data_IF_248434564609
#
_entry.id   IF_248434564609
#
_cell.length_a   1.000
_cell.length_b   1.000
_cell.length_c   1.000
_cell.angle_alpha   90.00
_cell.angle_beta   90.00
_cell.angle_gamma   90.00
#
_symmetry.space_group_name_H-M   'P 1'
#
loop_
_entity.id
_entity.type
_entity.pdbx_description
1 polymer ?
#
# COMPACT_ATOMS: atom_id res chain seq x y z
N UNK A 1 -20.72 -7.52 -2.29
CA UNK A 1 -19.77 -6.95 -1.67
C UNK A 1 -20.18 -5.97 -0.96
N UNK A 2 -20.03 -4.94 0.35
CA UNK A 2 -20.49 -3.88 0.46
C UNK A 2 -19.36 -2.56 1.19
N UNK A 3 -18.19 -3.38 0.90
CA UNK A 3 -16.78 -2.72 1.55
C UNK A 3 -16.10 -2.55 0.36
N UNK A 4 -15.20 -1.94 0.20
CA UNK A 4 -13.94 -1.72 -0.67
C UNK A 4 -12.72 -1.13 -0.25
N UNK A 5 -12.25 -2.36 0.51
CA UNK A 5 -10.69 -1.89 0.76
C UNK A 5 -9.42 -2.06 -0.34
N UNK A 6 -8.83 -1.03 0.38
CA UNK A 6 -7.71 -0.97 -0.94
C UNK A 6 -6.62 -0.47 0.21
N UNK A 7 -5.15 -1.22 -0.82
CA UNK A 7 -3.60 -0.77 -0.73
C UNK A 7 -3.53 1.06 -1.11
N UNK A 8 -2.48 1.34 -0.72
CA UNK A 8 -1.77 2.57 -1.20
C UNK A 8 -0.86 2.38 -2.34
N UNK A 9 0.22 2.25 -1.86
CA UNK A 9 1.17 2.21 -2.80
C UNK A 9 0.84 0.86 -3.79
N UNK A 10 1.34 1.24 -5.49
CA UNK A 10 0.77 -0.10 -6.66
C UNK A 10 -0.93 -0.05 -6.57
N UNK A 11 -1.17 0.70 -5.86
CA UNK A 11 -2.92 0.41 -6.34
C UNK A 11 -3.41 1.89 -6.55
N UNK A 12 -3.49 2.88 -5.37
CA UNK A 12 -3.60 4.27 -5.94
C UNK A 12 -2.88 5.11 -6.16
N UNK A 13 -1.23 4.57 -6.31
CA UNK A 13 -0.36 5.33 -6.79
C UNK A 13 0.16 4.34 -8.51
N UNK A 14 1.20 4.77 -8.88
CA UNK A 14 1.77 3.57 -10.00
C UNK A 14 3.01 3.11 -9.11
N UNK A 15 3.26 1.94 -9.67
CA UNK A 15 4.00 0.87 -9.53
C UNK A 15 5.21 1.34 -8.16
N UNK A 16 5.81 1.05 -7.29
CA UNK A 16 6.71 1.15 -6.59
C UNK A 16 7.63 0.71 -7.02
N UNK A 17 7.75 -0.21 -7.53
CA UNK A 17 9.21 -1.34 -7.93
C UNK A 17 9.75 0.29 -9.37
N UNK A 18 8.83 1.03 -9.97
CA UNK A 18 9.66 1.43 -11.37
C UNK A 18 10.01 2.67 -10.73
N UNK A 19 9.88 3.15 -9.70
CA UNK A 19 9.85 4.64 -8.86
C UNK A 19 11.33 3.95 -7.88
N UNK A 20 11.37 2.90 -7.71
CA UNK A 20 12.73 2.77 -7.27
C UNK A 20 13.64 1.94 -7.93
N UNK A 21 13.48 1.42 -9.56
CA UNK A 21 14.33 1.36 -10.22
C UNK A 21 14.92 2.45 -10.96
N UNK A 22 14.19 3.82 -11.24
CA UNK A 22 14.54 4.63 -11.39
C UNK A 22 15.26 5.64 -10.78
N UNK A 23 15.53 5.63 -9.04
CA UNK A 23 16.37 5.98 -8.43
C UNK A 23 17.73 4.88 -8.29
N UNK A 24 17.34 3.71 -8.35
CA UNK A 24 18.48 3.06 -8.53
C UNK A 24 19.74 3.57 -9.89
N UNK A 25 18.90 3.76 -11.30
CA UNK A 25 19.57 4.06 -12.24
C UNK A 25 20.15 6.10 -12.23
N UNK A 26 19.62 6.60 -11.32
CA UNK A 26 19.82 8.17 -11.04
C UNK A 26 21.34 8.03 -10.06
N UNK A 27 21.25 6.96 -9.10
CA UNK A 27 22.77 6.66 -8.09
C UNK A 27 23.64 6.04 -8.63
N UNK A 28 23.45 5.34 -10.12
CA UNK A 28 24.05 4.83 -10.60
C UNK A 28 24.52 3.59 -10.24
N UNK A 29 23.42 2.63 -9.30
CA UNK A 29 22.91 1.28 -8.67
C UNK A 29 22.31 0.86 -10.37
N UNK A 30 22.86 -0.55 -10.04
CA UNK A 30 22.14 -2.01 -10.59
C UNK A 30 20.55 -1.83 -10.53
N UNK A 31 19.30 -1.29 -11.52
CA UNK A 31 18.18 -0.54 -11.65
C UNK A 31 17.58 -1.69 -10.98
N UNK A 32 17.79 -3.50 -10.59
CA UNK A 32 16.53 -4.26 -9.71
C UNK A 32 17.34 -3.97 -8.50
N UNK A 33 18.98 -3.02 -8.11
CA UNK A 33 19.14 -3.44 -6.59
C UNK A 33 18.19 -3.21 -5.35
N UNK A 34 17.41 -2.31 -5.29
CA UNK A 34 16.39 -1.59 -4.02
C UNK A 34 15.46 -3.15 -3.89
N UNK A 35 14.99 -3.53 -5.19
CA UNK A 35 14.20 -4.31 -5.04
C UNK A 35 14.59 -5.85 -4.81
N UNK A 36 15.94 -6.34 -5.14
CA UNK A 36 16.55 -7.32 -4.31
C UNK A 36 16.49 -7.39 -3.02
N UNK A 37 17.27 -6.48 -2.83
CA UNK A 37 17.56 -6.69 -1.46
C UNK A 37 15.84 -6.38 -0.44
N UNK A 38 15.09 -5.72 -1.00
CA UNK A 38 13.81 -6.50 -0.03
C UNK A 38 13.22 -7.69 -0.02
N UNK A 39 13.45 -7.89 -1.28
CA UNK A 39 13.29 -9.57 -1.55
C UNK A 39 14.07 -10.16 -0.66
N UNK A 40 15.69 -10.78 -0.83
CA UNK A 40 16.37 -11.16 -0.24
C UNK A 40 17.32 -11.15 0.16
N UNK A 41 17.41 -10.03 0.54
CA UNK A 41 18.54 -9.86 2.04
C UNK A 41 17.77 -9.99 3.25
N UNK A 42 17.82 -10.63 4.47
CA UNK A 42 17.19 -10.70 5.75
C UNK A 42 17.06 -9.70 6.74
N UNK A 43 18.15 -8.32 6.17
CA UNK A 43 18.44 -7.08 7.36
C UNK A 43 17.68 -6.07 6.57
N UNK A 44 17.95 -5.97 5.13
CA UNK A 44 17.05 -5.08 4.63
C UNK A 44 15.74 -4.99 4.75
N UNK A 45 15.02 -6.41 4.68
CA UNK A 45 13.47 -7.14 5.43
C UNK A 45 13.29 -6.83 6.05
N UNK A 46 13.94 -6.96 7.48
CA UNK A 46 14.01 -6.49 9.09
C UNK A 46 13.86 -5.08 9.39
N UNK A 47 14.77 -4.28 8.68
CA UNK A 47 14.78 -2.90 8.91
C UNK A 47 13.39 -2.02 8.55
N UNK A 48 13.34 -2.70 6.48
CA UNK A 48 11.59 -2.02 6.29
C UNK A 48 10.36 -2.92 7.27
N UNK A 49 10.31 -3.62 7.63
CA UNK A 49 9.52 -3.95 8.49
C UNK A 49 9.16 -3.36 10.16
N UNK A 50 10.20 -3.06 10.70
CA UNK A 50 10.41 -2.17 11.15
C UNK A 50 10.48 -0.55 11.49
N UNK A 51 10.32 -0.19 10.10
CA UNK A 51 9.50 1.13 9.96
C UNK A 51 8.20 0.71 9.28
N UNK A 52 7.60 -0.01 8.76
CA UNK A 52 6.16 -0.25 8.50
C UNK A 52 5.50 -0.47 9.38
N UNK A 53 6.15 -1.23 11.06
CA UNK A 53 5.17 -0.78 11.95
C UNK A 53 5.27 0.05 12.50
N UNK A 54 6.32 1.11 12.34
CA UNK A 54 6.50 2.34 13.54
C UNK A 54 7.20 2.17 14.47
N UNK A 55 7.95 1.04 14.47
CA UNK A 55 9.08 0.81 15.42
C UNK A 55 10.24 1.37 15.41
N UNK A 56 10.82 2.24 14.00
CA UNK A 56 11.32 3.01 14.10
C UNK A 56 11.44 4.39 13.07
N UNK A 57 11.52 5.28 12.85
CA UNK A 57 11.47 6.48 12.36
C UNK A 57 11.95 6.27 10.48
N UNK A 58 11.79 7.47 9.66
CA UNK A 58 12.43 7.37 8.53
C UNK A 58 13.83 7.74 8.90
N UNK A 59 14.42 8.89 9.67
CA UNK A 59 15.56 8.76 9.14
C UNK A 59 16.91 7.60 9.91
N UNK A 60 16.08 7.05 11.06
CA UNK A 60 16.90 5.79 11.80
C UNK A 60 16.60 4.62 10.26
N UNK A 61 15.57 4.18 10.11
CA UNK A 61 15.70 3.38 8.21
C UNK A 61 16.58 4.06 7.85
N UNK A 62 16.50 5.26 7.17
CA UNK A 62 17.68 5.47 6.04
C UNK A 62 18.88 5.44 6.09
N UNK A 63 19.51 5.83 7.72
CA UNK A 63 20.70 5.58 8.28
C UNK A 63 20.69 3.93 8.32
N UNK A 64 19.98 3.22 8.14
CA UNK A 64 20.13 1.90 8.54
C UNK A 64 20.17 1.20 6.99
N UNK A 65 19.47 1.70 5.93
CA UNK A 65 19.17 0.58 4.93
C UNK A 65 19.97 1.48 3.44
N UNK A 66 20.57 2.68 3.67
CA UNK A 66 21.58 3.13 2.93
C UNK A 66 22.96 2.85 2.91
N UNK A 67 23.30 2.27 3.63
CA UNK A 67 24.28 1.45 3.66
C UNK A 67 24.49 -0.15 3.04
N UNK A 68 23.44 -0.79 3.65
CA UNK A 68 22.74 -2.27 2.77
C UNK A 68 22.99 -2.03 1.17
N UNK A 69 22.18 -0.73 0.70
CA UNK A 69 21.51 -0.09 -0.87
C UNK A 69 23.40 0.16 -1.72
N UNK A 70 24.08 0.84 -0.28
CA UNK A 70 25.27 1.27 -1.13
C UNK A 70 25.25 2.27 -1.50
N UNK A 71 24.49 3.02 -1.09
CA UNK A 71 24.23 4.71 -1.41
C UNK A 71 25.03 5.66 -0.22
N UNK A 72 25.63 6.87 -0.04
CA UNK A 72 26.64 7.21 0.59
C UNK A 72 25.62 8.83 0.95
N UNK A 73 24.44 9.13 0.92
CA UNK A 73 23.52 9.85 0.84
C UNK A 73 22.94 9.29 1.48
N UNK A 74 22.12 9.60 2.87
CA UNK A 74 21.47 8.69 3.49
C UNK A 74 20.22 10.06 3.58
N UNK A 75 20.54 11.01 3.71
CA UNK A 75 18.70 11.63 4.49
C UNK A 75 18.07 12.25 3.22
N UNK A 76 17.27 11.91 3.53
CA UNK A 76 15.92 12.12 2.21
C UNK A 76 16.09 10.82 1.65
N UNK A 77 16.61 9.66 1.79
CA UNK A 77 16.36 8.47 0.67
C UNK A 77 15.16 7.97 0.42
N UNK A 78 14.58 7.82 1.42
CA UNK A 78 13.25 7.42 1.40
C UNK A 78 12.15 8.57 0.10
N UNK A 79 12.25 9.82 0.89
CA UNK A 79 12.09 10.91 -0.44
C UNK A 79 12.87 10.56 -1.90
N UNK A 80 13.39 10.22 -2.12
CA UNK A 80 14.39 9.78 -3.34
C UNK A 80 13.68 8.76 -3.97
N UNK A 81 13.55 7.37 -3.23
CA UNK A 81 12.74 6.17 -3.77
C UNK A 81 11.37 6.22 -4.39
N UNK A 82 10.74 7.23 -3.87
CA UNK A 82 9.26 7.45 -3.75
C UNK A 82 9.29 8.60 -5.06
N UNK A 83 10.62 9.44 -5.00
CA UNK A 83 10.19 10.75 -6.16
C UNK A 83 9.48 10.13 -7.70
N UNK A 84 9.61 9.11 -8.32
CA UNK A 84 8.86 9.01 -9.68
C UNK A 84 7.63 8.40 -9.25
N UNK A 85 7.08 8.11 -8.06
CA UNK A 85 5.90 8.10 -8.10
C UNK A 85 4.63 8.80 -8.10
N UNK A 86 3.65 8.24 -9.06
CA UNK A 86 2.50 9.01 -9.22
C UNK A 86 0.99 8.10 -9.15
N UNK A 87 -0.01 9.50 -8.58
CA UNK A 87 -1.47 9.29 -8.35
C UNK A 87 -1.98 8.38 -9.57
N UNK A 88 -2.20 7.11 -9.44
CA UNK A 88 -3.49 6.10 -10.19
C UNK A 88 -4.71 6.62 -10.23
N UNK A 89 -5.03 8.04 -10.93
CA UNK A 89 -6.39 8.52 -11.36
C UNK A 89 -7.70 7.40 -11.98
N UNK A 90 -7.70 6.53 -12.34
CA UNK A 90 -8.28 5.96 -12.59
C UNK A 90 -8.79 4.88 -11.41
N UNK A 91 -7.81 4.26 -10.57
CA UNK A 91 -7.97 3.96 -9.07
C UNK A 91 -8.35 4.75 -7.94
N UNK A 92 -8.04 6.02 -8.22
CA UNK A 92 -8.14 7.35 -6.92
C UNK A 92 -9.72 7.69 -7.69
N UNK A 93 -10.09 7.85 -8.50
CA UNK A 93 -11.32 8.13 -9.24
C UNK A 93 -12.77 7.25 -8.63
N UNK A 94 -12.33 6.26 -8.92
CA UNK A 94 -13.09 4.88 -8.78
C UNK A 94 -12.95 4.71 -6.99
N UNK A 95 -12.40 4.65 -6.24
CA UNK A 95 -12.37 4.89 -4.86
C UNK A 95 -13.47 6.17 -4.18
N UNK A 96 -13.09 7.42 -4.99
CA UNK A 96 -14.33 8.29 -4.90
C UNK A 96 -15.88 8.30 -5.26
N UNK A 97 -15.33 7.77 -6.50
CA UNK A 97 -17.06 7.42 -7.24
C UNK A 97 -17.71 6.51 -6.05
N UNK A 98 -17.04 5.33 -5.38
CA UNK A 98 -17.10 4.18 -4.72
C UNK A 98 -18.14 4.09 -3.41
N UNK A 99 -17.16 5.74 -3.05
CA UNK A 99 -17.68 6.53 -1.86
C UNK A 99 -18.99 7.25 -1.87
N UNK A 100 -18.86 8.10 -3.09
CA UNK A 100 -20.12 8.62 -3.32
C UNK A 100 -21.17 8.05 -3.70
N UNK A 101 -21.21 6.63 -3.79
CA UNK A 101 -22.71 6.10 -4.71
C UNK A 101 -22.98 5.35 -3.06
N UNK A 102 -22.61 5.69 -1.77
CA UNK A 102 -23.07 4.55 -0.75
C UNK A 102 -21.78 3.35 -1.02
N UNK A 103 -21.06 3.07 -1.03
CA UNK A 103 -20.08 1.95 -0.89
C UNK A 103 -19.10 1.95 0.43
N UNK A 104 -19.20 1.10 1.15
CA UNK A 104 -17.98 1.47 2.08
C UNK A 104 -16.71 1.55 1.81
N UNK A 105 -16.33 2.56 2.19
CA UNK A 105 -14.81 2.62 1.14
C UNK A 105 -13.55 2.43 2.88
N UNK A 106 -12.53 1.82 2.52
CA UNK A 106 -10.89 1.78 4.04
C UNK A 106 -10.01 1.90 2.92
N UNK A 107 -9.01 1.93 3.67
CA UNK A 107 -7.44 1.94 3.14
C UNK A 107 -7.18 1.59 3.90
N UNK A 108 -6.01 0.11 3.88
CA UNK A 108 -5.02 -1.22 4.50
C UNK A 108 -4.04 -0.82 4.20
N UNK A 109 -2.79 0.14 4.81
CA UNK A 109 -1.65 0.33 4.14
C UNK A 109 -0.51 -0.13 4.83
N UNK A 110 0.76 -0.80 4.47
CA UNK A 110 1.82 -0.63 4.87
C UNK A 110 2.48 0.68 5.42
N UNK A 111 2.76 1.24 6.05
CA UNK A 111 3.20 2.44 6.25
C UNK A 111 4.96 2.64 5.69
N UNK A 112 5.16 3.51 5.17
CA UNK A 112 6.43 4.04 4.94
C UNK A 112 7.15 5.36 5.31
N UNK A 113 6.16 6.00 6.71
CA UNK A 113 6.16 6.55 7.37
C UNK A 113 4.85 7.67 7.55
N UNK A 114 4.29 7.99 8.61
CA UNK A 114 3.20 8.45 8.46
C UNK A 114 3.00 9.79 7.53
N UNK A 115 4.55 10.94 7.19
CA UNK A 115 4.16 11.91 6.81
C UNK A 115 4.10 11.90 5.46
N UNK A 116 3.72 10.07 4.65
CA UNK A 116 3.83 10.44 3.05
C UNK A 116 2.59 10.75 2.59
N UNK A 117 1.23 10.38 2.96
CA UNK A 117 -0.06 10.26 2.89
C UNK A 117 -0.75 11.71 2.90
N UNK A 118 -1.63 12.53 2.01
CA UNK A 118 -2.09 13.66 1.63
C UNK A 118 -3.62 13.27 2.44
N UNK A 119 -3.10 13.56 3.48
CA UNK A 119 -4.20 13.23 4.49
C UNK A 119 -5.85 14.33 4.51
N UNK A 120 -5.62 14.88 4.01
CA UNK A 120 -6.55 16.30 3.57
C UNK A 120 -7.60 15.24 2.40
N UNK A 121 -7.14 14.41 2.03
CA UNK A 121 -7.62 13.97 0.85
C UNK A 121 -8.68 12.82 1.10
N UNK A 122 -8.29 12.32 2.16
CA UNK A 122 -8.74 10.77 2.90
C UNK A 122 -10.41 10.93 3.30
N UNK A 123 -11.23 11.87 3.82
CA UNK A 123 -12.54 12.18 3.87
C UNK A 123 -13.44 12.02 2.78
N UNK A 124 -12.90 12.42 1.55
CA UNK A 124 -13.68 12.22 0.27
C UNK A 124 -13.35 11.02 -0.14
N UNK A 125 -12.38 9.87 -0.06
CA UNK A 125 -12.31 8.51 -0.22
C UNK A 125 -12.57 7.60 0.32
N UNK A 126 -12.29 7.75 1.91
CA UNK A 126 -12.00 6.91 2.74
C UNK A 126 -13.20 6.73 4.24
N UNK A 127 -13.96 5.81 4.47
CA UNK A 127 -14.85 6.05 5.83
C UNK A 127 -13.81 5.49 6.54
N UNK A 128 -12.52 4.85 6.52
CA UNK A 128 -12.01 4.34 7.72
C UNK A 128 -10.50 4.42 7.04
N UNK A 129 -9.31 4.35 7.92
CA UNK A 129 -7.92 4.31 7.75
C UNK A 129 -7.39 3.23 8.73
N UNK A 130 -6.47 2.38 8.30
CA UNK A 130 -5.75 1.49 8.86
C UNK A 130 -4.23 1.86 8.02
N UNK A 131 -2.97 2.23 9.06
CA UNK A 131 -2.21 2.63 8.53
C UNK A 131 -1.14 1.85 9.33
N UNK A 132 -0.56 0.91 8.79
CA UNK A 132 0.57 -0.08 9.80
C UNK A 132 1.50 0.38 11.33
N UNK A 133 2.12 1.29 10.74
CA UNK A 133 2.95 2.05 11.52
C UNK A 133 2.03 2.88 12.76
N UNK A 134 0.68 3.06 12.46
CA UNK A 134 -0.04 3.74 13.54
C UNK A 134 -0.58 2.77 14.48
N UNK A 135 -0.74 1.71 14.02
CA UNK A 135 -1.39 0.09 14.45
C UNK A 135 -0.93 -1.01 15.48
N UNK A 136 0.50 -0.64 14.81
CA UNK A 136 1.56 -1.69 15.05
C UNK A 136 1.34 -3.22 14.51
N UNK A 137 0.19 -3.07 13.95
CA UNK A 137 -0.12 -4.20 12.67
C UNK A 137 0.66 -3.91 11.69
N UNK A 138 0.75 -5.37 10.16
CA UNK A 138 1.43 -5.42 9.51
C UNK A 138 0.93 -6.19 8.22
N UNK A 139 0.39 -6.31 6.75
CA UNK A 139 0.20 -6.87 5.97
C UNK A 139 1.02 -8.06 5.99
N UNK A 140 1.18 -9.07 5.79
CA UNK A 140 -0.11 -9.89 5.83
C UNK A 140 -0.31 -10.92 6.65
N UNK A 141 -0.31 -9.99 8.13
CA UNK A 141 -0.76 -10.65 9.22
C UNK A 141 -2.83 -10.36 8.88
N UNK A 142 -2.89 -11.60 9.63
CA UNK A 142 -4.55 -11.32 9.78
C UNK A 142 -5.40 -10.18 10.63
N UNK A 143 -4.29 -9.53 11.58
CA UNK A 143 -4.83 -8.66 12.64
C UNK A 143 -5.63 -7.60 11.72
N UNK A 144 -4.49 -6.89 11.01
CA UNK A 144 -4.64 -5.72 10.03
C UNK A 144 -5.93 -5.65 9.08
N UNK A 145 -6.28 -6.91 8.29
CA UNK A 145 -7.43 -6.95 8.00
C UNK A 145 -8.84 -7.36 8.49
N UNK A 146 -8.75 -7.81 9.57
CA UNK A 146 -9.69 -7.78 10.70
C UNK A 146 -10.04 -6.11 11.03
N UNK A 147 -8.79 -5.77 11.39
CA UNK A 147 -9.15 -4.51 12.44
C UNK A 147 -9.77 -3.22 11.35
N UNK A 148 -9.17 -3.63 9.52
CA UNK A 148 -10.21 -3.10 8.64
C UNK A 148 -11.19 -3.07 8.54
N UNK A 149 -11.82 -4.31 8.38
CA UNK A 149 -12.96 -4.50 8.57
C UNK A 149 -14.12 -4.34 9.95
N UNK A 150 -13.74 -4.12 10.90
CA UNK A 150 -14.13 -3.60 11.99
C UNK A 150 -14.42 -2.25 11.85
N UNK A 151 -13.21 -1.53 10.98
CA UNK A 151 -13.13 0.33 11.24
C UNK A 151 -14.07 0.48 10.31
N UNK A 152 -14.51 -0.27 9.37
CA UNK A 152 -15.61 0.35 7.74
C UNK A 152 -16.73 -0.32 8.65
N UNK A 153 -17.36 -1.34 9.82
CA UNK A 153 -18.38 -1.31 10.58
C UNK A 153 -18.98 -3.11 9.22
N UNK A 154 -18.10 -3.71 8.74
CA UNK A 154 -18.20 -4.65 7.55
C UNK A 154 -17.69 -5.84 8.30
N UNK A 155 -18.71 -7.06 8.33
CA UNK A 155 -17.70 -8.42 8.53
C UNK A 155 -16.72 -8.87 6.93
N UNK A 156 -15.52 -9.12 7.46
CA UNK A 156 -14.95 -9.30 6.64
C UNK A 156 -15.39 -10.02 5.39
N UNK A 157 -16.43 -10.79 5.10
CA UNK A 157 -17.03 -11.87 4.08
C UNK A 157 -17.55 -10.82 3.27
N UNK A 158 -18.07 -9.80 3.72
CA UNK A 158 -18.73 -8.84 3.25
C UNK A 158 -17.89 -6.88 2.44
N UNK A 159 -16.30 -7.54 2.38
CA UNK A 159 -15.61 -6.61 1.92
C UNK A 159 -14.23 -7.14 0.78
N UNK A 160 -14.34 -6.46 -0.18
CA UNK A 160 -13.53 -6.96 -1.08
C UNK A 160 -12.42 -6.23 -0.62
N UNK A 161 -11.01 -6.54 -0.63
CA UNK A 161 -9.65 -5.97 -0.83
C UNK A 161 -8.71 -6.15 -2.03
N UNK A 162 -8.71 -4.90 -2.17
CA UNK A 162 -7.76 -4.80 -3.32
C UNK A 162 -5.45 -4.66 -2.74
N UNK A 163 -4.76 -5.43 -3.69
CA UNK A 163 -3.52 -5.04 -3.57
C UNK A 163 -2.53 -5.52 -4.37
N UNK A 164 -1.19 -5.44 -4.63
CA UNK A 164 -0.63 -5.60 -5.63
C UNK A 164 0.34 -6.07 -5.60
N UNK A 165 0.45 -6.61 -3.34
CA UNK A 165 1.05 -8.39 -3.30
C UNK A 165 0.37 -9.30 -3.05
N UNK A 166 0.40 -10.04 -3.74
CA UNK A 166 0.06 -11.48 -3.77
C UNK A 166 -0.24 -12.17 -1.77
N UNK A 167 0.95 -12.28 -1.50
CA UNK A 167 0.83 -12.68 0.22
C UNK A 167 0.14 -11.54 0.93
N UNK A 168 -0.43 -9.96 0.54
CA UNK A 168 -1.27 -9.36 1.36
C UNK A 168 -2.71 -9.69 0.61
N UNK A 169 -2.95 -10.06 -0.63
CA UNK A 169 -4.45 -10.53 -0.91
C UNK A 169 -4.37 -12.11 -0.08
N UNK A 170 -3.95 -13.00 -0.09
CA UNK A 170 -4.01 -14.54 0.28
C UNK A 170 -4.03 -14.24 1.95
N UNK A 171 -3.54 -12.90 2.53
CA UNK A 171 -3.97 -12.68 4.13
C UNK A 171 -5.12 -12.37 4.13
N UNK A 172 -5.34 -11.22 3.95
CA UNK A 172 -6.92 -10.72 3.12
C UNK A 172 -7.84 -12.13 3.37
N UNK A 173 -7.55 -13.08 2.59
CA UNK A 173 -8.65 -14.47 1.44
C UNK A 173 -9.06 -15.23 3.54
N UNK A 174 -8.04 -14.70 4.10
CA UNK A 174 -7.46 -15.77 5.50
C UNK A 174 -8.54 -15.74 6.34
N UNK A 175 -8.79 -14.65 6.48
CA UNK A 175 -10.16 -13.58 7.50
C UNK A 175 -11.06 -14.04 6.85
N UNK A 176 -11.13 -14.28 5.22
CA UNK A 176 -12.98 -14.37 4.76
C UNK A 176 -12.87 -13.21 4.03
N UNK A 177 -12.11 -12.38 3.35
CA UNK A 177 -12.26 -11.12 2.71
C UNK A 177 -12.62 -11.73 0.87
N UNK A 178 -13.00 -10.58 0.06
CA UNK A 178 -12.58 -11.40 -1.42
C UNK A 178 -11.38 -10.06 -1.55
N UNK A 179 -10.58 -10.72 -1.96
CA UNK A 179 -8.54 -10.12 -2.69
C UNK A 179 -8.83 -9.90 -4.37
N UNK A 180 -8.51 -8.75 -4.43
CA UNK A 180 -8.33 -8.70 -5.70
C UNK A 180 -7.23 -8.23 -5.98
N UNK A 181 -6.03 -9.16 -6.87
CA UNK A 181 -4.57 -9.01 -7.26
C UNK A 181 -4.76 -7.67 -7.97
N UNK A 182 -4.05 -6.66 -7.67
CA UNK A 182 -4.29 -5.73 -8.52
C UNK A 182 -2.81 -5.67 -9.57
N UNK A 183 -3.30 -5.41 -10.61
CA UNK A 183 -2.15 -5.07 -12.24
C UNK A 183 -2.65 -4.41 -13.18
N UNK A 184 -2.98 -3.30 -12.72
CA UNK A 184 -3.78 -2.05 -13.26
C UNK A 184 -4.81 -1.99 -12.89
N UNK A 185 -5.42 -0.56 -13.51
CA UNK A 185 -6.64 -0.28 -13.40
C UNK A 185 -7.57 -0.92 -14.27
N UNK A 186 -7.23 -1.10 -15.50
CA UNK A 186 -8.23 -1.67 -17.05
C UNK A 186 -8.49 -3.23 -16.64
N UNK A 187 -7.81 -3.78 -15.85
CA UNK A 187 -8.43 -4.73 -15.36
C UNK A 187 -8.85 -5.08 -14.17
N UNK A 188 -8.42 -4.16 -13.01
CA UNK A 188 -8.94 -4.39 -11.73
C UNK A 188 -10.38 -3.62 -11.79
N UNK A 189 -10.86 -2.53 -12.35
CA UNK A 189 -11.90 -1.79 -12.35
C UNK A 189 -13.19 -2.84 -12.63
N UNK A 190 -12.82 -3.08 -13.91
CA UNK A 190 -13.85 -4.02 -14.35
C UNK A 190 -14.42 -5.08 -13.33
N UNK A 191 -13.41 -5.77 -12.20
CA UNK A 191 -13.57 -6.81 -11.11
C UNK A 191 -14.17 -6.59 -10.14
N UNK A 192 -14.11 -5.18 -9.84
CA UNK A 192 -14.96 -4.24 -8.36
C UNK A 192 -16.17 -4.09 -9.02
N UNK A 193 -16.38 -3.63 -9.93
CA UNK A 193 -17.36 -3.16 -10.57
C UNK A 193 -18.65 -4.52 -10.33
N UNK A 194 -18.24 -5.25 -11.02
CA UNK A 194 -18.59 -6.82 -10.90
C UNK A 194 -19.10 -7.79 -9.59
N UNK A 195 -18.29 -7.34 -8.78
CA UNK A 195 -18.03 -7.95 -7.17
C UNK A 195 -18.89 -7.03 -6.36
N UNK A 196 -18.74 -5.44 -6.68
CA UNK A 196 -19.59 -4.53 -5.52
C UNK A 196 -21.56 -4.27 -6.49
N UNK A 197 -21.08 -4.67 -7.66
CA UNK A 197 -22.66 -4.53 -8.11
C UNK A 197 -22.66 -3.03 -9.02
N UNK A 198 -21.68 -2.41 -9.28
CA UNK A 198 -22.12 -0.60 -9.25
C UNK A 198 -20.87 -0.59 -10.22
N UNK A 199 -21.07 0.95 -11.12
CA UNK A 199 -20.64 1.64 -12.08
C UNK A 199 -19.20 2.41 -10.81
N UNK A 200 -17.54 2.16 -11.57
CA UNK A 200 -17.01 3.16 -11.10
C UNK A 200 -15.63 3.75 -12.05
N UNK A 201 -16.59 3.81 -12.89
CA UNK A 201 -15.47 4.21 -14.42
C UNK A 201 -16.29 5.75 -14.83
#
# INVERSE_FOLDING_TARGET
MRGLLVDFGGVLTTNVWDSFRDFCEAEGLEPDTAKRLFREDPDARAELRRLERGEIDEPEFEARFGPLLGVTENEGLVDRLFAGMQPDGPMVGAVKRAKAIGVTTGLISNSWGAGRYDRDSFPVMFDAVVISGEVGLHKPEPEIFELGAERVGLPPGECVFVDDLRENCEGAKAVGMTAVLHRGSNTTLPRLEELLGVELR
#
